data_IF_721394160928
#
_entry.id   IF_721394160928
#
_cell.length_a   1.000
_cell.length_b   1.000
_cell.length_c   1.000
_cell.angle_alpha   90.00
_cell.angle_beta   90.00
_cell.angle_gamma   90.00
#
_symmetry.space_group_name_H-M   'P 1'
#
loop_
_entity.id
_entity.type
_entity.pdbx_description
1 polymer ?
#
# COMPACT_ATOMS: atom_id res chain seq x y z
N UNK A 1 3.04 8.65 -7.28
CA UNK A 1 2.68 8.86 -6.02
C UNK A 1 3.70 8.88 -5.44
N UNK A 2 3.13 8.83 -3.32
CA UNK A 2 3.58 9.58 -2.60
C UNK A 2 5.49 8.85 -2.75
N UNK A 3 5.77 7.20 -2.41
CA UNK A 3 7.26 6.09 -2.67
C UNK A 3 7.50 7.14 -4.02
N UNK A 4 6.78 6.95 -5.34
CA UNK A 4 8.08 7.72 -6.65
C UNK A 4 8.30 8.83 -6.37
N UNK A 5 7.38 9.59 -5.49
CA UNK A 5 7.81 11.75 -5.50
C UNK A 5 9.42 11.08 -4.18
N UNK A 6 9.26 10.22 -3.61
CA UNK A 6 10.80 9.60 -2.64
C UNK A 6 11.51 9.05 -3.52
N UNK A 7 11.32 9.08 -4.76
CA UNK A 7 12.44 8.47 -5.74
C UNK A 7 12.57 6.90 -5.52
N UNK A 8 11.79 6.01 -5.36
CA UNK A 8 11.62 4.63 -5.00
C UNK A 8 11.02 4.01 -6.93
N UNK A 9 11.75 3.55 -7.49
CA UNK A 9 10.96 2.78 -9.00
C UNK A 9 9.94 2.26 -8.83
N UNK A 10 9.02 2.44 -9.63
CA UNK A 10 7.65 2.17 -10.16
C UNK A 10 7.77 0.00 -9.64
N UNK A 11 8.50 -0.82 -10.32
CA UNK A 11 8.83 -1.44 -10.13
C UNK A 11 8.69 -2.87 -8.81
N UNK A 12 9.75 -1.46 -7.78
CA UNK A 12 9.53 -1.60 -6.52
C UNK A 12 8.38 -1.41 -5.13
N UNK A 13 7.39 -0.70 -6.02
CA UNK A 13 6.36 -0.48 -5.29
C UNK A 13 4.73 -1.52 -5.87
N UNK A 14 4.07 -1.77 -4.48
CA UNK A 14 2.94 -2.39 -5.49
C UNK A 14 1.82 -1.09 -4.09
N UNK A 15 0.74 -0.34 -5.24
CA UNK A 15 0.02 0.52 -4.88
C UNK A 15 -1.57 -1.21 -4.55
N UNK A 16 -1.56 -1.56 -3.50
CA UNK A 16 -2.67 -2.42 -3.72
C UNK A 16 -3.88 -2.01 -3.56
N UNK A 17 -4.10 -0.70 -3.35
CA UNK A 17 -5.62 -0.14 -3.59
C UNK A 17 -5.52 0.91 -4.56
N UNK A 18 -4.88 0.82 -5.66
CA UNK A 18 -4.52 1.40 -6.87
C UNK A 18 -4.12 3.09 -6.88
N UNK A 19 -4.71 3.87 -7.91
CA UNK A 19 -3.89 4.74 -8.28
C UNK A 19 -5.44 6.12 -8.01
N UNK A 20 -5.06 6.99 -7.35
CA UNK A 20 -6.18 8.41 -7.41
C UNK A 20 -6.06 9.58 -8.64
N UNK A 21 -3.93 9.19 -8.99
CA UNK A 21 -3.94 9.78 -10.44
C UNK A 21 -4.95 9.49 -11.77
N UNK A 22 -5.72 8.01 -11.34
CA UNK A 22 -6.26 7.72 -12.67
C UNK A 22 -7.77 7.68 -12.41
N UNK A 23 -8.25 7.89 -13.40
CA UNK A 23 -10.00 7.20 -13.81
C UNK A 23 -10.45 5.95 -14.50
N UNK A 24 -11.01 5.41 -13.86
CA UNK A 24 -11.48 4.26 -14.82
C UNK A 24 -12.93 4.24 -15.11
N UNK A 25 -13.36 3.91 -16.44
CA UNK A 25 -14.62 4.08 -16.58
C UNK A 25 -15.52 2.88 -15.91
N UNK A 26 -16.95 3.09 -15.79
CA UNK A 26 -17.43 2.49 -14.55
C UNK A 26 -18.45 1.31 -16.00
N UNK A 27 -18.53 1.59 -16.72
CA UNK A 27 -18.67 0.14 -17.89
C UNK A 27 -17.62 -0.63 -17.87
N UNK A 28 -18.27 -1.52 -17.52
CA UNK A 28 -17.74 -3.17 -17.59
C UNK A 28 -17.14 -4.06 -18.94
N UNK A 29 -17.62 -3.43 -19.85
CA UNK A 29 -17.14 -3.49 -21.76
C UNK A 29 -16.30 -2.87 -21.88
N UNK A 30 -16.03 -1.31 -21.15
CA UNK A 30 -15.09 -0.97 -21.47
C UNK A 30 -13.89 -0.48 -20.73
N UNK A 31 -14.22 -0.55 -19.40
CA UNK A 31 -13.17 -0.81 -18.34
C UNK A 31 -11.86 0.14 -18.47
N UNK A 32 -11.74 0.90 -19.60
CA UNK A 32 -10.38 1.81 -19.76
C UNK A 32 -9.86 2.65 -18.58
N UNK A 33 -8.99 3.05 -18.63
CA UNK A 33 -8.24 3.69 -17.49
C UNK A 33 -7.63 5.03 -18.14
N UNK A 34 -7.56 6.14 -17.69
CA UNK A 34 -6.92 7.06 -17.83
C UNK A 34 -6.02 8.45 -16.90
N UNK A 35 -5.01 8.47 -16.93
CA UNK A 35 -4.22 9.53 -16.71
C UNK A 35 -4.32 10.55 -16.18
N UNK A 36 -5.42 11.11 -15.23
CA UNK A 36 -5.77 12.24 -15.08
C UNK A 36 -4.37 13.69 -14.03
N UNK A 37 -3.20 12.69 -13.51
CA UNK A 37 -2.71 13.31 -12.66
C UNK A 37 -3.23 14.22 -11.64
N UNK A 38 -3.23 15.41 -11.11
CA UNK A 38 -3.89 16.08 -9.93
C UNK A 38 -5.07 17.11 -10.81
N UNK A 39 -5.43 16.87 -11.94
CA UNK A 39 -6.55 17.57 -12.66
C UNK A 39 -7.58 16.94 -11.83
N UNK A 40 -9.17 17.50 -11.86
CA UNK A 40 -10.34 17.28 -11.26
C UNK A 40 -10.90 16.31 -12.26
N UNK A 41 -11.51 15.16 -12.03
CA UNK A 41 -12.65 14.38 -12.13
C UNK A 41 -12.83 14.65 -13.67
N UNK A 42 -13.49 16.27 -13.24
CA UNK A 42 -14.93 17.11 -14.56
C UNK A 42 -13.81 17.54 -15.76
N UNK A 43 -12.44 17.94 -15.52
CA UNK A 43 -12.13 17.98 -16.70
C UNK A 43 -11.61 17.29 -17.74
N UNK A 44 -11.48 15.90 -17.24
CA UNK A 44 -11.94 15.25 -18.17
C UNK A 44 -12.67 14.99 -18.98
N UNK A 45 -12.68 15.63 -20.18
CA UNK A 45 -14.50 14.94 -20.91
C UNK A 45 -16.10 14.99 -19.92
N UNK A 46 -16.01 16.12 -19.17
CA UNK A 46 -16.80 16.73 -18.14
C UNK A 46 -17.38 15.48 -17.49
N UNK A 47 -16.28 14.53 -16.95
CA UNK A 47 -16.48 13.39 -15.97
C UNK A 47 -16.98 12.31 -16.53
N UNK A 48 -17.05 12.61 -18.38
CA UNK A 48 -17.33 11.45 -18.64
C UNK A 48 -16.49 10.25 -19.26
N UNK A 49 -16.47 8.97 -20.13
CA UNK A 49 -15.72 8.37 -20.69
C UNK A 49 -15.47 8.77 -21.97
N UNK A 50 -14.37 9.44 -22.54
CA UNK A 50 -13.93 9.78 -24.08
C UNK A 50 -14.37 8.82 -25.22
N UNK A 51 -14.43 7.17 -24.85
CA UNK A 51 -15.09 6.32 -25.74
C UNK A 51 -16.46 5.87 -25.96
N UNK A 52 -17.00 6.02 -24.54
CA UNK A 52 -18.55 5.39 -24.27
C UNK A 52 -19.51 6.19 -23.96
N UNK A 53 -18.54 7.21 -23.28
CA UNK A 53 -20.22 8.38 -22.57
C UNK A 53 -20.42 8.23 -21.40
N UNK A 54 -19.92 6.57 -20.82
CA UNK A 54 -19.86 6.27 -19.74
C UNK A 54 -19.50 7.01 -18.48
N UNK A 55 -19.73 7.23 -16.98
CA UNK A 55 -19.51 7.82 -15.71
C UNK A 55 -18.10 7.34 -15.59
N UNK A 56 -17.15 7.92 -15.75
CA UNK A 56 -15.90 7.74 -14.47
C UNK A 56 -15.68 7.87 -13.59
N UNK A 57 -14.74 7.00 -12.71
CA UNK A 57 -14.84 7.28 -11.33
C UNK A 57 -13.09 7.17 -11.33
N UNK A 58 -12.65 7.21 -9.39
CA UNK A 58 -11.33 7.24 -9.54
C UNK A 58 -11.22 5.61 -9.47
N UNK A 59 -9.72 5.44 -10.32
CA UNK A 59 -9.17 4.43 -10.05
C UNK A 59 -8.47 3.10 -8.70
N UNK A 60 -9.30 3.43 -7.85
CA UNK A 60 -8.92 2.98 -6.59
C UNK A 60 -9.96 1.74 -6.34
N UNK A 61 -9.79 0.61 -5.00
CA UNK A 61 -10.36 -0.19 -5.27
C UNK A 61 -11.29 0.20 -3.82
N UNK A 62 -12.31 -0.09 -3.90
CA UNK A 62 -13.62 0.16 -3.18
C UNK A 62 -13.73 -0.82 -1.84
N UNK A 63 -14.38 -0.78 -0.87
CA UNK A 63 -14.74 -1.93 0.04
C UNK A 63 -16.08 -2.79 -1.33
N UNK A 64 -15.55 -4.20 -0.82
CA UNK A 64 -16.57 -4.94 -1.95
C UNK A 64 -16.28 -5.43 -3.08
N UNK A 65 -15.06 -4.66 -3.74
CA UNK A 65 -14.25 -5.13 -4.84
C UNK A 65 -13.02 -5.87 -4.83
N UNK A 66 -12.73 -5.89 -6.01
CA UNK A 66 -11.67 -7.37 -6.25
C UNK A 66 -10.45 -5.91 -6.09
N UNK A 67 -9.68 -6.70 -5.30
CA UNK A 67 -8.13 -5.92 -4.88
C UNK A 67 -7.05 -6.95 -5.79
N UNK A 68 -6.22 -7.06 -7.03
CA UNK A 68 -6.12 -7.80 -7.82
C UNK A 68 -4.17 -7.84 -7.30
N UNK A 69 -3.95 -6.72 -7.01
CA UNK A 69 -2.56 -6.39 -6.26
C UNK A 69 -2.11 -7.15 -4.95
N UNK A 70 -3.48 -8.07 -4.28
CA UNK A 70 -2.93 -9.01 -2.94
C UNK A 70 -2.64 -10.15 -3.72
N UNK A 71 -3.18 -10.80 -4.67
CA UNK A 71 -2.05 -11.85 -5.02
C UNK A 71 -0.63 -11.77 -5.43
N UNK A 72 -0.09 -10.46 -6.09
CA UNK A 72 0.91 -10.05 -6.08
C UNK A 72 1.43 -9.93 -4.79
N UNK A 73 1.21 -9.16 -3.68
CA UNK A 73 1.26 -9.45 -2.44
C UNK A 73 1.59 -10.47 -2.00
N UNK A 74 1.15 -11.55 -2.28
CA UNK A 74 0.91 -12.47 -1.37
C UNK A 74 2.02 -13.62 -1.96
N UNK A 75 2.59 -13.28 -3.25
CA UNK A 75 3.40 -13.88 -3.74
C UNK A 75 5.20 -13.28 -3.28
N UNK A 76 4.87 -11.68 -3.16
CA UNK A 76 6.21 -11.25 -2.62
C UNK A 76 6.68 -11.76 -0.93
N UNK A 77 5.72 -11.73 -0.32
CA UNK A 77 5.67 -11.95 0.99
C UNK A 77 5.98 -13.66 1.48
N UNK A 78 6.37 -14.40 0.60
CA UNK A 78 6.36 -16.01 0.66
C UNK A 78 8.11 -15.85 0.93
N UNK A 79 8.62 -14.89 -0.08
CA UNK A 79 10.34 -14.77 0.36
C UNK A 79 10.75 -13.54 1.05
N UNK A 80 9.40 -13.28 1.94
CA UNK A 80 10.27 -11.88 2.78
C UNK A 80 11.18 -12.18 4.07
N UNK A 81 12.05 -12.39 4.18
CA UNK A 81 13.15 -12.34 5.77
C UNK A 81 13.09 -11.37 6.66
N UNK A 82 12.57 -9.77 6.45
CA UNK A 82 12.35 -8.85 6.96
C UNK A 82 11.01 -7.60 6.79
N UNK A 83 10.54 -7.82 7.59
CA UNK A 83 8.86 -7.02 7.39
C UNK A 83 8.81 -5.90 8.40
N UNK A 84 8.23 -4.98 7.36
CA UNK A 84 8.43 -3.82 8.31
C UNK A 84 7.04 -2.94 7.82
N UNK A 85 6.47 -2.55 9.34
CA UNK A 85 4.76 -2.35 9.22
C UNK A 85 5.09 -0.79 9.46
N UNK A 86 4.62 -0.28 8.84
CA UNK A 86 4.53 1.56 9.13
C UNK A 86 2.84 2.03 9.27
N UNK A 87 2.39 3.10 10.25
CA UNK A 87 1.62 3.40 9.96
C UNK A 87 0.12 2.96 9.34
N UNK A 88 -0.31 1.37 10.05
CA UNK A 88 -1.71 0.67 9.68
C UNK A 88 -2.50 0.77 10.49
N UNK A 89 -3.46 0.47 11.45
CA UNK A 89 -4.56 0.12 12.24
C UNK A 89 -4.37 -1.58 11.84
N UNK A 90 -4.79 -2.34 10.91
CA UNK A 90 -4.21 -3.70 10.53
C UNK A 90 -5.99 -4.48 10.38
N UNK A 91 -6.99 -3.20 10.19
CA UNK A 91 -8.03 -3.94 10.47
C UNK A 91 -8.30 -4.38 8.29
N UNK A 92 -7.66 -4.34 7.36
CA UNK A 92 -7.98 -4.10 6.05
C UNK A 92 -6.81 -5.52 5.69
N UNK A 93 -5.46 -5.20 5.89
CA UNK A 93 -4.53 -6.19 5.92
C UNK A 93 -4.27 -6.31 7.16
N UNK A 94 -4.40 -7.90 7.51
CA UNK A 94 -3.83 -8.49 8.23
C UNK A 94 -2.37 -8.93 8.57
N UNK A 95 -1.59 -7.84 8.82
CA UNK A 95 -0.22 -7.71 9.47
C UNK A 95 0.27 -8.62 10.27
N UNK A 96 -0.72 -9.26 11.18
CA UNK A 96 0.09 -9.85 12.33
C UNK A 96 0.40 -11.67 11.51
N UNK A 97 -0.14 -12.04 10.58
CA UNK A 97 0.23 -13.24 9.68
C UNK A 97 1.46 -13.06 9.16
N UNK A 98 0.99 -12.13 8.41
CA UNK A 98 2.30 -12.00 7.24
C UNK A 98 3.59 -11.45 8.06
N UNK A 99 3.82 -10.80 9.45
CA UNK A 99 4.69 -11.03 10.29
C UNK A 99 5.52 -12.18 10.85
N UNK A 100 4.68 -13.50 10.47
CA UNK A 100 4.89 -14.58 10.93
C UNK A 100 5.39 -15.62 9.77
N UNK A 101 5.76 -14.65 8.53
CA UNK A 101 6.76 -15.40 7.33
C UNK A 101 7.86 -14.66 7.64
N UNK A 102 7.99 -13.82 7.92
CA UNK A 102 9.35 -13.18 7.87
C UNK A 102 10.24 -13.93 9.07
N UNK A 103 11.37 -13.67 8.97
CA UNK A 103 12.28 -14.02 10.21
C UNK A 103 12.56 -12.87 11.17
N UNK A 104 12.56 -11.57 10.43
CA UNK A 104 12.61 -10.54 11.88
C UNK A 104 11.35 -9.57 10.59
N UNK A 105 10.53 -8.77 12.33
CA UNK A 105 9.47 -8.11 11.87
C UNK A 105 9.35 -6.53 12.93
N UNK A 106 8.89 -6.06 12.31
CA UNK A 106 9.40 -4.46 12.69
C UNK A 106 7.60 -4.03 12.74
N UNK A 107 7.16 -3.59 13.59
CA UNK A 107 5.83 -2.47 13.42
C UNK A 107 5.85 -1.23 14.38
N UNK A 108 6.09 -0.13 13.52
CA UNK A 108 5.84 1.26 14.23
C UNK A 108 4.38 1.79 13.65
N UNK A 109 3.49 2.13 14.77
CA UNK A 109 2.18 2.80 14.72
C UNK A 109 2.49 3.79 15.81
N UNK A 110 1.56 5.14 15.62
CA UNK A 110 1.36 6.14 16.78
C UNK A 110 0.89 5.72 18.03
N UNK A 111 -0.42 4.78 17.99
CA UNK A 111 -0.54 4.01 19.31
C UNK A 111 -0.97 2.33 18.44
N UNK A 112 -1.65 1.78 19.76
CA UNK A 112 -1.93 0.75 19.26
C UNK A 112 -3.23 0.43 18.71
N UNK A 113 -3.17 -0.93 17.81
CA UNK A 113 -4.64 -1.30 16.79
C UNK A 113 -4.68 -2.52 17.35
N UNK A 114 -6.47 -2.86 18.14
CA UNK A 114 -6.98 -3.98 18.13
C UNK A 114 -6.87 -5.15 17.53
N UNK A 115 -6.73 -4.77 16.41
CA UNK A 115 -6.99 -5.65 15.06
C UNK A 115 -4.77 -5.97 15.21
N UNK A 116 -3.80 -5.77 15.60
CA UNK A 116 -3.13 -5.94 15.53
C UNK A 116 -2.31 -6.47 16.91
N UNK A 117 -1.59 -7.61 16.93
CA UNK A 117 -1.35 -8.36 18.05
C UNK A 117 0.46 -8.18 18.20
N UNK A 118 1.10 -7.41 18.67
CA UNK A 118 2.24 -6.92 19.06
C UNK A 118 3.06 -8.24 19.06
N UNK A 119 2.57 -9.27 19.72
CA UNK A 119 3.52 -11.00 20.30
C UNK A 119 4.21 -11.44 18.80
N UNK A 120 3.23 -10.61 17.45
CA UNK A 120 4.28 -11.30 16.32
C UNK A 120 4.69 -10.66 15.68
N UNK A 121 5.48 -9.31 16.34
CA UNK A 121 6.21 -8.78 15.78
C UNK A 121 7.67 -8.64 16.97
N UNK A 122 8.50 -8.96 15.96
CA UNK A 122 9.84 -8.90 16.54
C UNK A 122 10.45 -7.61 17.50
N UNK A 123 9.67 -6.52 17.31
CA UNK A 123 9.63 -4.86 17.67
C UNK A 123 8.44 -4.55 17.47
N UNK A 124 8.11 -3.41 18.23
CA UNK A 124 7.09 -2.96 18.33
C UNK A 124 7.47 -1.34 19.17
N UNK A 125 7.40 -0.60 18.07
CA UNK A 125 7.73 1.14 17.95
C UNK A 125 6.27 2.05 17.79
N UNK A 126 5.92 2.32 19.15
CA UNK A 126 4.65 2.95 19.59
C UNK A 126 4.67 4.78 19.55
N UNK A 127 5.07 5.68 18.54
CA UNK A 127 5.56 6.61 18.14
C UNK A 127 5.35 7.17 16.80
N UNK A 128 5.34 8.57 16.26
CA UNK A 128 5.37 8.80 14.60
C UNK A 128 6.50 8.35 14.05
N UNK A 129 5.55 8.27 13.08
CA UNK A 129 6.69 7.80 11.77
C UNK A 129 8.01 8.11 11.71
N UNK A 130 7.71 9.62 11.69
CA UNK A 130 9.03 10.38 11.56
C UNK A 130 9.86 10.45 12.51
N UNK A 131 9.63 9.99 13.98
CA UNK A 131 10.37 10.09 15.25
C UNK A 131 10.61 8.25 15.51
N UNK A 132 10.15 7.35 14.69
CA UNK A 132 10.77 5.92 14.47
C UNK A 132 11.88 6.01 13.24
N UNK A 133 11.79 6.54 12.37
CA UNK A 133 12.70 6.12 10.91
C UNK A 133 13.99 6.12 11.30
N UNK A 134 14.54 6.62 12.17
CA UNK A 134 16.08 6.89 12.53
C UNK A 134 16.18 5.10 13.21
N UNK A 135 15.59 4.56 13.93
CA UNK A 135 15.60 3.42 14.70
C UNK A 135 15.33 2.13 13.88
N UNK A 136 14.01 2.37 12.99
CA UNK A 136 14.01 1.75 12.01
C UNK A 136 14.96 1.28 11.34
N UNK A 137 15.48 2.18 10.40
CA UNK A 137 16.40 2.14 9.68
C UNK A 137 17.65 1.67 10.03
N UNK A 138 18.32 2.06 11.54
CA UNK A 138 19.65 1.39 12.28
C UNK A 138 18.65 -0.81 12.05
N UNK A 139 17.43 -1.15 12.80
CA UNK A 139 17.41 -1.91 12.60
C UNK A 139 17.49 -3.02 11.48
N UNK A 140 16.80 -2.24 9.88
CA UNK A 140 17.22 -2.82 8.83
C UNK A 140 18.84 -2.97 8.47
N UNK A 141 19.34 -2.02 8.97
CA UNK A 141 21.24 -2.09 8.69
C UNK A 141 21.55 -3.28 9.16
N UNK A 142 21.47 -3.32 10.57
CA UNK A 142 21.80 -4.76 11.07
C UNK A 142 20.86 -5.92 11.16
N UNK A 143 19.97 -6.33 10.49
CA UNK A 143 20.04 -7.25 9.56
C UNK A 143 20.21 -7.69 8.37
N UNK A 144 20.75 -6.96 7.53
CA UNK A 144 21.48 -6.88 6.06
C UNK A 144 23.05 -6.97 6.26
N UNK A 145 23.72 -6.50 7.55
CA UNK A 145 24.71 -6.88 7.86
C UNK A 145 25.13 -7.55 9.10
N UNK A 146 24.64 -8.75 9.30
CA UNK A 146 24.98 -9.66 10.16
C UNK A 146 25.93 -10.09 10.28
N UNK A 147 26.69 -9.45 11.53
CA UNK A 147 28.41 -10.15 12.11
C UNK A 147 28.44 -11.52 11.92
#
# INVERSE_FOLDING_TARGET
MPFEKAGLKSEDVIHLHGFLTQLRCQDSYCGKVFDIGYKKQNELNGGKCPTCSSKLRPNIVFFGEQAPMYEELNKQIQDCELFVVIGTSGNVIGVNTIAQFATRSILNNYEPSSAINDAYFSKVLYKKATEAVDEIAKEIEAFLNPR
#
